data_IF_041297687823
#
_entry.id   IF_041297687823
#
_cell.length_a   1.000
_cell.length_b   1.000
_cell.length_c   1.000
_cell.angle_alpha   90.00
_cell.angle_beta   90.00
_cell.angle_gamma   90.00
#
_symmetry.space_group_name_H-M   'P 1'
#
loop_
_entity.id
_entity.type
_entity.pdbx_description
1 polymer ?
#
# COMPACT_ATOMS: atom_id res chain seq x y z
N UNK A 1 11.28 -17.69 25.43
CA UNK A 1 12.06 -17.79 23.89
C UNK A 1 10.96 -16.46 22.89
N UNK A 2 11.66 -15.23 23.06
CA UNK A 2 11.00 -14.25 22.24
C UNK A 2 11.07 -14.55 20.47
N UNK A 3 10.00 -14.32 19.88
CA UNK A 3 10.15 -14.20 18.60
C UNK A 3 9.45 -13.61 17.80
N UNK A 4 9.40 -12.65 16.79
CA UNK A 4 8.69 -12.00 15.95
C UNK A 4 8.09 -13.02 15.10
N UNK A 5 6.36 -12.34 14.79
CA UNK A 5 5.61 -12.43 13.64
C UNK A 5 5.98 -11.56 12.22
N UNK A 6 6.37 -11.95 11.28
CA UNK A 6 6.28 -11.33 10.72
C UNK A 6 5.01 -11.43 8.99
N UNK A 7 4.41 -10.71 9.01
CA UNK A 7 3.18 -10.64 7.75
C UNK A 7 3.95 -9.93 6.73
N UNK A 8 3.38 -10.25 5.63
CA UNK A 8 3.62 -9.43 4.00
C UNK A 8 1.90 -9.64 3.55
N UNK A 9 1.69 -8.21 3.20
CA UNK A 9 0.35 -7.99 2.71
C UNK A 9 0.70 -7.41 1.35
N UNK A 10 -0.06 -7.94 -0.11
CA UNK A 10 0.69 -7.27 -1.05
C UNK A 10 -1.22 -7.03 -1.57
N UNK A 11 -1.30 -6.52 -2.12
CA UNK A 11 -2.70 -5.54 -2.93
C UNK A 11 -2.25 -5.50 -4.24
N UNK A 12 -3.02 -5.53 -5.28
CA UNK A 12 -3.17 -5.31 -6.56
C UNK A 12 -4.22 -4.55 -6.85
N UNK A 13 -4.55 -3.40 -7.92
CA UNK A 13 -5.09 -2.82 -7.91
C UNK A 13 -5.13 -2.98 -9.71
N UNK A 14 -6.53 -3.02 -10.63
CA UNK A 14 -5.99 -2.97 -12.05
C UNK A 14 -7.17 -1.82 -12.55
N UNK A 15 -6.56 -0.95 -13.11
CA UNK A 15 -7.57 0.32 -13.79
C UNK A 15 -7.13 0.03 -15.53
N UNK A 16 -8.49 0.39 -16.03
CA UNK A 16 -8.43 0.56 -17.16
C UNK A 16 -9.15 1.82 -17.81
N UNK A 17 -8.35 2.58 -18.74
CA UNK A 17 -9.27 3.35 -19.65
C UNK A 17 -10.39 2.80 -21.04
N UNK A 18 -11.61 3.34 -20.70
CA UNK A 18 -12.39 2.59 -21.37
C UNK A 18 -12.81 3.50 -22.42
N UNK A 19 -12.20 5.01 -22.37
CA UNK A 19 -12.23 6.23 -23.29
C UNK A 19 -11.66 6.31 -24.73
N UNK A 20 -12.04 6.33 -25.60
CA UNK A 20 -11.03 6.99 -27.11
C UNK A 20 -10.07 7.83 -26.45
N UNK A 21 -9.58 8.72 -25.62
CA UNK A 21 -8.77 9.87 -25.31
C UNK A 21 -8.20 9.50 -24.02
N UNK A 22 -6.74 9.44 -23.78
CA UNK A 22 -5.90 9.78 -22.68
C UNK A 22 -6.74 10.37 -21.83
N UNK A 23 -6.66 9.64 -20.51
CA UNK A 23 -7.00 10.21 -19.16
C UNK A 23 -5.66 10.23 -18.06
N UNK A 24 -6.14 11.52 -17.32
CA UNK A 24 -5.07 11.49 -16.18
C UNK A 24 -6.34 11.38 -15.08
N UNK A 25 -5.38 10.27 -13.86
CA UNK A 25 -6.40 9.57 -12.73
C UNK A 25 -5.25 10.04 -11.65
N UNK A 26 -5.85 10.10 -10.67
CA UNK A 26 -5.16 10.17 -9.20
C UNK A 26 -6.17 9.09 -8.56
N UNK A 27 -4.85 8.32 -8.00
CA UNK A 27 -5.29 7.19 -7.60
C UNK A 27 -5.01 6.82 -5.79
N UNK A 28 -5.65 7.33 -5.00
CA UNK A 28 -5.16 7.33 -3.35
C UNK A 28 -5.44 5.76 -3.10
N UNK A 29 -4.87 5.56 -1.86
CA UNK A 29 -4.74 4.36 -0.93
C UNK A 29 -4.00 4.61 0.49
N UNK A 30 -3.53 3.84 0.95
CA UNK A 30 -3.14 3.95 2.51
C UNK A 30 -2.93 2.51 3.18
N UNK A 31 -1.70 2.51 3.62
CA UNK A 31 -0.97 1.21 4.48
C UNK A 31 -1.48 1.63 5.73
N UNK A 32 -1.21 0.98 6.75
CA UNK A 32 -1.75 0.92 8.48
C UNK A 32 -0.36 1.61 8.72
N UNK A 33 -0.32 2.52 9.93
CA UNK A 33 0.70 3.12 10.55
C UNK A 33 0.93 2.66 11.75
N UNK A 34 1.72 2.36 12.63
CA UNK A 34 1.99 2.06 13.84
C UNK A 34 2.14 3.11 14.98
N UNK A 35 1.20 2.73 15.87
CA UNK A 35 1.63 3.99 17.52
C UNK A 35 2.27 3.43 18.45
N UNK A 36 2.66 1.71 18.45
CA UNK A 36 3.00 0.67 19.28
C UNK A 36 4.29 0.87 18.86
N UNK A 37 5.60 0.90 19.51
CA UNK A 37 6.98 0.64 19.59
C UNK A 37 7.00 -0.70 18.93
N UNK A 38 6.74 -1.39 19.69
CA UNK A 38 6.54 -3.19 19.44
C UNK A 38 6.03 -3.45 18.07
N UNK A 39 5.28 -2.93 17.43
CA UNK A 39 4.70 -3.16 15.67
C UNK A 39 5.64 -2.44 14.72
N UNK A 40 5.69 -2.75 13.92
CA UNK A 40 7.10 -2.33 13.42
C UNK A 40 6.05 -2.69 11.56
N UNK A 41 5.74 -1.87 11.08
CA UNK A 41 5.26 -1.64 9.62
C UNK A 41 6.46 -1.04 8.21
N UNK A 42 6.30 -1.64 7.37
CA UNK A 42 7.53 -1.32 6.49
C UNK A 42 6.71 -1.17 5.02
N UNK A 43 6.90 -0.58 4.56
CA UNK A 43 6.32 -0.32 3.72
C UNK A 43 7.39 -1.15 2.22
N UNK A 44 6.96 -1.91 1.84
CA UNK A 44 8.08 -3.02 0.17
C UNK A 44 8.00 -2.45 -0.79
N UNK A 45 6.38 -2.32 -1.22
CA UNK A 45 6.48 -1.50 -2.93
C UNK A 45 5.49 -0.75 -2.66
N UNK A 46 5.86 0.40 -2.98
CA UNK A 46 4.90 1.29 -3.75
C UNK A 46 4.33 1.81 -4.81
N UNK A 47 4.92 1.02 -5.48
CA UNK A 47 4.70 1.37 -7.07
C UNK A 47 4.65 2.66 -7.58
N UNK A 48 5.82 3.73 -6.81
CA UNK A 48 6.34 4.68 -7.52
C UNK A 48 5.40 5.72 -6.99
N UNK A 49 4.12 5.58 -5.65
CA UNK A 49 3.28 6.76 -5.48
C UNK A 49 3.89 7.81 -4.58
N UNK A 50 3.35 8.60 -4.43
CA UNK A 50 4.06 9.83 -3.65
C UNK A 50 3.42 9.42 -2.33
N UNK A 51 4.11 9.57 -1.08
CA UNK A 51 4.28 8.93 -0.02
C UNK A 51 3.79 9.94 0.97
N UNK A 52 3.00 9.76 2.13
CA UNK A 52 3.22 11.06 3.16
C UNK A 52 2.91 9.82 4.50
N UNK A 53 4.23 9.71 4.82
CA UNK A 53 4.40 8.68 5.89
C UNK A 53 4.05 8.50 6.59
N UNK A 54 3.61 10.11 7.87
CA UNK A 54 2.80 10.27 8.82
C UNK A 54 1.13 9.67 8.91
N UNK A 55 1.11 9.43 7.75
CA UNK A 55 -0.90 9.20 7.73
C UNK A 55 -0.73 7.84 7.28
N UNK A 56 0.30 7.58 6.17
CA UNK A 56 0.43 5.96 5.55
C UNK A 56 -0.44 6.49 4.15
N UNK A 57 -0.52 7.49 3.46
CA UNK A 57 -1.61 7.87 2.58
C UNK A 57 0.09 7.79 1.38
N UNK A 58 -0.78 7.47 -0.11
CA UNK A 58 -0.30 6.75 -1.22
C UNK A 58 -1.43 7.53 -1.71
N UNK A 59 -0.80 8.69 -2.93
CA UNK A 59 -1.13 8.90 -4.58
C UNK A 59 -0.19 8.50 -5.66
N UNK A 60 -0.64 8.17 -6.63
CA UNK A 60 -0.23 7.83 -7.50
C UNK A 60 -1.22 8.37 -8.54
N UNK A 61 -0.48 9.27 -9.26
CA UNK A 61 -0.56 10.22 -10.87
C UNK A 61 -0.82 9.61 -11.88
N UNK A 62 -1.28 9.17 -12.62
CA UNK A 62 -1.44 7.91 -13.85
C UNK A 62 -2.13 8.39 -15.14
N UNK A 63 -1.45 8.64 -16.03
CA UNK A 63 -1.80 8.88 -17.23
C UNK A 63 -2.11 7.43 -18.27
N UNK A 64 -3.29 7.57 -18.44
CA UNK A 64 -3.50 6.03 -19.53
C UNK A 64 -3.95 6.30 -20.58
N UNK A 65 -3.34 5.49 -22.20
CA UNK A 65 -3.99 6.03 -23.08
C UNK A 65 -5.42 5.27 -23.18
N UNK A 66 -5.56 5.43 -24.72
CA UNK A 66 -7.25 5.38 -24.89
C UNK A 66 -6.82 3.40 -24.67
N UNK A 67 -7.94 2.89 -23.74
CA UNK A 67 -8.11 1.49 -23.94
C UNK A 67 -6.89 0.64 -23.22
N UNK A 68 -5.84 1.64 -22.66
CA UNK A 68 -4.53 1.06 -22.16
C UNK A 68 -5.39 0.61 -20.66
N UNK A 69 -4.67 -0.69 -19.81
CA UNK A 69 -4.73 -1.05 -18.30
C UNK A 69 -3.42 -0.52 -17.98
N UNK A 70 -3.52 -0.89 -16.45
CA UNK A 70 -2.54 -0.58 -16.13
C UNK A 70 -2.53 -1.27 -14.51
N UNK A 71 -1.86 -2.37 -13.61
CA UNK A 71 -1.80 -2.88 -12.56
C UNK A 71 -1.00 -2.17 -12.10
N UNK A 72 -1.32 -1.60 -10.59
CA UNK A 72 -0.82 -0.95 -9.36
C UNK A 72 -0.52 -1.88 -7.77
N UNK A 73 0.69 -2.23 -7.77
CA UNK A 73 0.53 -3.20 -6.96
C UNK A 73 1.36 -2.31 -5.51
N UNK A 74 0.46 -2.72 -4.20
CA UNK A 74 0.92 -2.16 -2.79
C UNK A 74 1.18 -3.65 -2.63
N UNK A 75 2.49 -3.44 -1.28
CA UNK A 75 2.97 -4.12 -0.63
C UNK A 75 3.77 -3.53 0.74
N UNK A 76 3.42 -4.51 1.99
CA UNK A 76 3.37 -4.09 2.95
C UNK A 76 4.02 -5.15 4.12
N UNK A 77 4.95 -4.86 5.18
CA UNK A 77 4.78 -6.02 5.54
C UNK A 77 5.13 -5.57 7.30
N UNK A 78 4.10 -6.62 8.03
CA UNK A 78 3.96 -6.01 9.58
C UNK A 78 4.99 -7.13 10.39
N UNK A 79 5.51 -6.54 11.24
CA UNK A 79 6.40 -7.52 12.21
C UNK A 79 5.95 -6.84 13.32
N UNK A 80 5.98 -7.97 14.45
CA UNK A 80 4.95 -7.93 15.81
C UNK A 80 5.87 -9.11 16.80
N UNK A 81 5.76 -9.01 18.24
CA UNK A 81 6.10 -10.13 19.04
C UNK A 81 5.08 -11.21 18.94
N UNK A 82 5.43 -11.98 19.15
CA UNK A 82 4.71 -13.73 18.79
C UNK A 82 3.92 -13.91 19.58
N UNK A 83 3.89 -13.23 20.96
CA UNK A 83 3.21 -12.93 22.39
C UNK A 83 1.56 -12.33 21.77
N UNK A 84 1.72 -11.33 20.63
CA UNK A 84 0.89 -10.36 20.53
C UNK A 84 0.42 -10.23 20.04
N UNK A 85 -1.05 -9.99 19.43
CA UNK A 85 -1.93 -10.00 18.30
C UNK A 85 -2.01 -8.80 17.68
N UNK A 86 -2.02 -8.88 16.37
CA UNK A 86 -1.81 -7.21 15.48
C UNK A 86 -3.34 -7.29 15.12
N UNK A 87 -4.36 -6.21 15.99
CA UNK A 87 -5.86 -6.03 15.91
C UNK A 87 -5.86 -4.57 14.72
N UNK A 88 -7.08 -5.09 14.40
CA UNK A 88 -6.86 -3.89 13.31
C UNK A 88 -6.88 -2.31 13.95
N UNK A 89 -6.54 -1.85 13.27
CA UNK A 89 -6.67 0.14 13.65
C UNK A 89 -5.24 0.10 14.56
N UNK A 90 -4.16 -0.83 14.03
CA UNK A 90 -2.91 -0.86 14.83
C UNK A 90 -2.68 0.48 15.28
#
# INVERSE_FOLDING_TARGET
>A
LSGNIRETKAFETTIKNNKNTAIEIELLDQYPISKNSQIEVTLEDSNGAAITEEYGKLLWKIKLQPNESRKIKLVYTIKYPKDKQVKEGL
#
